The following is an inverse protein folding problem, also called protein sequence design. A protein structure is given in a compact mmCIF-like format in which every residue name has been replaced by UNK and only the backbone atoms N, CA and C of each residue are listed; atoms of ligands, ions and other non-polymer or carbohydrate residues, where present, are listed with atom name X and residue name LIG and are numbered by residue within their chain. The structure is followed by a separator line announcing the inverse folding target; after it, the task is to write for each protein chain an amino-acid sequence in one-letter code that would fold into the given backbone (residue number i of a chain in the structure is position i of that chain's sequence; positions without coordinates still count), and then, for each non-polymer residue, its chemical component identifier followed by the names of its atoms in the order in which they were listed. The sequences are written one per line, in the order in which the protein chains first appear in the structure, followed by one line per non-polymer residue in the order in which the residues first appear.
data_IF_774921056169
#
_entry.id   IF_774921056169
#
_cell.length_a   1.000
_cell.length_b   1.000
_cell.length_c   1.000
_cell.angle_alpha   90.00
_cell.angle_beta   90.00
_cell.angle_gamma   90.00
#
_symmetry.space_group_name_H-M   'P 1'
#
loop_
_entity.id
_entity.type
_entity.pdbx_description
1 polymer ?
#
# COMPACT_ATOMS: atom_id res chain seq x y z
N UNK A 1 -20.39 9.70 11.30
CA UNK A 1 -18.78 9.51 11.64
C UNK A 1 -18.25 7.94 10.60
N UNK A 2 -17.74 8.59 9.89
CA UNK A 2 -17.53 7.60 8.57
C UNK A 2 -16.39 6.70 8.81
N UNK A 3 -16.57 5.39 8.91
CA UNK A 3 -15.92 4.42 9.88
C UNK A 3 -14.65 4.18 8.78
N UNK A 4 -13.33 4.63 9.22
CA UNK A 4 -12.45 3.78 8.38
C UNK A 4 -12.12 2.27 7.65
N UNK A 5 -12.26 2.50 6.40
CA UNK A 5 -12.45 1.95 5.62
C UNK A 5 -11.74 0.46 5.65
N UNK A 6 -12.51 -0.64 6.64
CA UNK A 6 -12.05 -1.98 7.05
C UNK A 6 -11.51 -2.16 5.86
N UNK A 7 -10.17 -2.73 5.60
CA UNK A 7 -9.65 -3.77 4.38
C UNK A 7 -10.26 -4.91 4.09
N UNK A 8 -11.07 -5.53 5.00
CA UNK A 8 -11.69 -6.89 4.64
C UNK A 8 -13.02 -6.39 4.06
N UNK A 9 -13.79 -5.74 4.71
CA UNK A 9 -15.46 -5.27 4.02
C UNK A 9 -14.94 -4.55 2.47
N UNK A 10 -13.62 -3.78 2.29
CA UNK A 10 -13.34 -3.43 0.74
C UNK A 10 -13.09 -4.98 0.33
N UNK A 11 -11.93 -5.66 0.49
CA UNK A 11 -12.03 -6.89 -0.32
C UNK A 11 -12.94 -7.73 -0.53
N UNK A 12 -14.52 -7.43 0.58
CA UNK A 12 -15.57 -8.91 0.09
C UNK A 12 -16.12 -7.86 -1.01
N UNK A 13 -16.44 -6.27 -0.58
CA UNK A 13 -16.94 -5.49 -1.67
C UNK A 13 -16.33 -5.43 -2.97
N UNK A 14 -15.49 -5.82 -3.13
CA UNK A 14 -14.67 -5.94 -4.49
C UNK A 14 -15.03 -7.96 -5.33
N UNK A 15 -14.37 -8.21 -4.20
CA UNK A 15 -15.28 -10.04 -4.59
C UNK A 15 -16.68 -10.15 -5.37
N UNK A 16 -17.43 -9.54 -4.60
CA UNK A 16 -19.19 -9.93 -4.73
C UNK A 16 -18.89 -8.85 -6.11
N UNK A 17 -18.78 -7.99 -6.46
CA UNK A 17 -18.46 -7.09 -7.23
C UNK A 17 -17.68 -8.07 -8.39
N UNK A 18 -16.75 -7.97 -8.31
CA UNK A 18 -15.87 -9.14 -9.80
C UNK A 18 -16.43 -10.15 -10.13
N UNK A 19 -17.06 -11.06 -9.43
CA UNK A 19 -17.28 -12.20 -9.33
C UNK A 19 -19.33 -11.81 -9.65
N UNK A 20 -19.76 -11.51 -9.86
CA UNK A 20 -21.49 -11.05 -9.55
C UNK A 20 -22.41 -11.54 -8.86
N UNK A 21 -21.76 -11.80 -7.62
CA UNK A 21 -22.31 -13.11 -6.61
C UNK A 21 -23.26 -12.33 -5.92
N UNK A 22 -24.32 -12.82 -5.28
CA UNK A 22 -25.52 -12.33 -4.47
C UNK A 22 -25.10 -12.60 -3.20
N UNK A 23 -25.15 -11.98 -2.32
CA UNK A 23 -24.97 -12.14 -0.38
C UNK A 23 -25.45 -13.71 0.32
N UNK A 24 -26.08 -14.42 -0.81
CA UNK A 24 -26.61 -15.79 -0.24
C UNK A 24 -25.84 -16.43 -0.85
N UNK A 25 -24.99 -16.53 -1.85
CA UNK A 25 -24.25 -17.16 -2.63
C UNK A 25 -22.78 -17.55 -1.78
N UNK A 26 -22.45 -16.24 -0.65
CA UNK A 26 -21.20 -16.48 0.47
C UNK A 26 -22.27 -17.15 1.72
N UNK A 27 -22.87 -18.14 1.85
CA UNK A 27 -23.60 -18.74 2.67
C UNK A 27 -22.95 -20.11 3.27
N UNK A 28 -21.85 -20.28 2.31
CA UNK A 28 -21.17 -21.34 2.65
C UNK A 28 -19.53 -21.23 3.80
N UNK A 29 -19.14 -19.65 2.82
CA UNK A 29 -17.97 -19.02 3.63
C UNK A 29 -18.20 -18.16 4.96
N UNK A 30 -19.40 -17.16 4.69
CA UNK A 30 -19.03 -16.31 6.07
C UNK A 30 -21.03 -17.01 6.83
N UNK A 31 -21.67 -17.31 6.05
CA UNK A 31 -23.08 -17.40 6.85
C UNK A 31 -24.29 -16.88 5.81
N UNK A 32 -25.79 -16.70 6.72
CA UNK A 32 -26.80 -16.15 6.55
C UNK A 32 -26.48 -14.74 5.60
N UNK A 33 -27.22 -14.21 4.71
CA UNK A 33 -27.76 -13.28 3.90
C UNK A 33 -27.64 -11.63 4.94
N UNK A 34 -28.44 -11.54 6.25
CA UNK A 34 -28.15 -10.96 7.47
C UNK A 34 -26.98 -10.50 7.98
N UNK A 35 -26.36 -11.55 8.01
CA UNK A 35 -24.91 -11.70 8.61
C UNK A 35 -24.10 -11.03 7.78
N UNK A 36 -24.14 -11.38 6.58
CA UNK A 36 -23.37 -10.53 5.08
C UNK A 36 -23.36 -9.28 5.27
N UNK A 37 -24.53 -8.84 5.26
CA UNK A 37 -25.09 -7.32 5.47
C UNK A 37 -24.71 -6.59 6.39
N UNK A 38 -25.00 -7.61 7.69
CA UNK A 38 -24.16 -6.78 8.87
C UNK A 38 -22.75 -6.43 8.75
N UNK A 39 -21.60 -7.25 8.13
CA UNK A 39 -20.40 -7.18 7.64
C UNK A 39 -20.24 -5.81 6.88
N UNK A 40 -21.20 -6.00 5.58
CA UNK A 40 -21.02 -4.84 4.89
C UNK A 40 -21.29 -3.36 5.15
N UNK A 41 -21.85 -3.69 6.08
CA UNK A 41 -22.06 -1.92 6.69
C UNK A 41 -21.14 -2.29 8.02
N UNK A 42 -20.51 -3.29 8.46
CA UNK A 42 -19.27 -3.14 9.46
C UNK A 42 -19.84 -2.95 11.29
N UNK A 43 -21.00 -3.75 11.20
CA UNK A 43 -21.59 -4.17 12.61
C UNK A 43 -21.13 -5.08 12.83
N UNK A 44 -20.43 -5.85 12.02
CA UNK A 44 -19.43 -7.11 12.44
C UNK A 44 -18.49 -7.40 11.62
N UNK A 45 -17.30 -8.03 12.22
CA UNK A 45 -16.21 -8.68 11.59
C UNK A 45 -16.26 -9.76 10.71
N UNK A 46 -14.96 -9.95 9.65
CA UNK A 46 -14.68 -11.31 9.57
C UNK A 46 -13.58 -12.14 10.22
N UNK A 47 -13.95 -12.88 10.58
CA UNK A 47 -13.55 -13.57 11.00
C UNK A 47 -12.29 -14.71 10.65
N UNK A 48 -11.21 -14.85 11.30
CA UNK A 48 -9.81 -15.89 10.25
C UNK A 48 -10.20 -16.95 9.44
N UNK A 49 -11.48 -17.99 9.96
CA UNK A 49 -12.29 -18.58 9.60
C UNK A 49 -13.14 -18.39 8.40
N UNK A 50 -13.87 -17.06 8.25
CA UNK A 50 -14.48 -16.29 7.10
C UNK A 50 -13.23 -16.35 6.36
N UNK A 51 -12.39 -15.92 6.38
CA UNK A 51 -11.29 -15.93 5.25
C UNK A 51 -10.43 -16.80 4.91
N UNK A 52 -10.79 -17.20 5.58
CA UNK A 52 -9.40 -19.07 4.62
C UNK A 52 -10.58 -19.76 3.96
N UNK A 53 -12.01 -19.78 4.43
CA UNK A 53 -13.10 -20.58 3.45
C UNK A 53 -13.35 -19.36 1.96
N UNK A 54 -13.10 -18.12 2.02
CA UNK A 54 -13.04 -17.37 0.83
C UNK A 54 -12.12 -17.61 0.37
N UNK A 55 -10.39 -17.23 0.72
CA UNK A 55 -9.98 -17.82 0.35
C UNK A 55 -9.54 -18.98 -0.48
N UNK A 56 -9.75 -20.11 -0.18
CA UNK A 56 -9.93 -21.46 -0.73
C UNK A 56 -11.09 -21.91 -1.61
N UNK A 57 -12.25 -21.07 -1.76
CA UNK A 57 -13.00 -21.12 -2.62
C UNK A 57 -12.81 -20.38 -3.72
N UNK A 58 -12.28 -18.72 -3.65
CA UNK A 58 -12.12 -17.77 -4.43
C UNK A 58 -10.90 -17.81 -4.87
N UNK A 59 -9.69 -18.50 -4.60
CA UNK A 59 -8.45 -18.81 -4.78
C UNK A 59 -7.71 -17.35 -4.33
N UNK A 60 -7.92 -16.58 -3.58
CA UNK A 60 -7.76 -15.30 -2.94
C UNK A 60 -6.55 -15.02 -2.33
N UNK A 61 -5.34 -14.34 -2.55
CA UNK A 61 -4.48 -14.46 -1.11
C UNK A 61 -4.98 -13.83 -0.56
N UNK A 62 -4.77 -14.45 1.26
CA UNK A 62 -5.71 -13.98 2.70
C UNK A 62 -5.18 -12.31 2.84
N UNK A 63 -3.85 -12.50 2.01
CA UNK A 63 -3.29 -10.89 2.46
C UNK A 63 -3.89 -10.04 2.30
N UNK A 64 -5.22 -9.45 0.99
CA UNK A 64 -6.28 -8.52 0.33
C UNK A 64 -7.09 -8.40 1.90
N UNK A 65 -7.28 -8.78 2.39
CA UNK A 65 -8.43 -8.72 4.07
C UNK A 65 -7.89 -7.86 4.79
N UNK A 66 -6.21 -8.13 5.15
CA UNK A 66 -5.57 -7.35 6.37
C UNK A 66 -5.02 -6.22 6.01
N UNK A 67 -4.59 -6.20 4.39
CA UNK A 67 -3.41 -4.87 3.93
C UNK A 67 -4.57 -3.97 3.69
N UNK A 68 -4.48 -3.10 3.86
CA UNK A 68 -5.39 -2.11 3.19
C UNK A 68 -5.26 -1.64 1.69
N UNK A 69 -3.95 -1.64 1.29
CA UNK A 69 -3.42 -1.60 0.00
C UNK A 69 -3.57 -2.35 -0.95
N UNK A 70 -3.29 -3.80 -0.52
CA UNK A 70 -3.91 -5.16 -1.25
C UNK A 70 -4.91 -4.95 -1.60
N UNK A 71 -5.90 -4.64 -0.24
CA UNK A 71 -7.85 -4.66 -0.74
C UNK A 71 -7.86 -3.52 -1.40
N UNK A 72 -7.57 -2.06 -1.61
CA UNK A 72 -7.50 -0.89 -2.88
C UNK A 72 -6.85 -1.68 -4.42
N UNK A 73 -5.84 -2.69 -3.96
CA UNK A 73 -5.64 -2.90 -5.34
C UNK A 73 -6.07 -4.35 -5.96
N UNK A 74 -6.53 -4.53 -5.43
CA UNK A 74 -7.87 -6.28 -5.48
C UNK A 74 -9.12 -5.40 -5.94
N UNK A 75 -9.33 -4.42 -5.48
CA UNK A 75 -10.72 -3.59 -6.02
C UNK A 75 -10.75 -3.06 -6.75
N UNK A 76 -9.60 -3.02 -7.69
CA UNK A 76 -9.38 -2.25 -8.82
C UNK A 76 -9.19 -0.76 -8.63
N UNK A 77 -8.76 0.12 -7.59
CA UNK A 77 -8.53 1.39 -7.07
C UNK A 77 -7.28 1.36 -7.76
N UNK A 78 -7.15 3.08 -8.84
CA UNK A 78 -5.50 3.36 -8.89
C UNK A 78 -4.84 4.07 -7.76
N UNK A 79 -3.68 2.81 -7.59
CA UNK A 79 -3.42 4.17 -6.49
C UNK A 79 -2.55 4.88 -6.45
N UNK A 80 -2.53 5.73 -5.60
CA UNK A 80 -2.06 7.28 -5.99
C UNK A 80 -0.94 7.12 -5.09
N UNK A 81 0.14 6.52 -6.11
CA UNK A 81 1.68 6.50 -6.29
C UNK A 81 1.94 8.01 -5.95
N UNK A 82 2.36 8.57 -4.64
CA UNK A 82 2.99 9.78 -4.15
C UNK A 82 3.92 10.01 -5.17
N UNK A 83 4.19 10.72 -6.63
CA UNK A 83 5.37 11.09 -6.88
C UNK A 83 6.45 11.53 -6.24
N UNK A 84 6.85 11.09 -5.64
CA UNK A 84 8.43 11.45 -5.00
C UNK A 84 8.94 11.29 -5.91
N UNK A 85 9.73 12.38 -6.30
CA UNK A 85 11.48 12.52 -6.68
C UNK A 85 12.12 11.74 -6.32
N UNK A 86 12.67 10.79 -6.29
CA UNK A 86 13.53 9.76 -5.15
C UNK A 86 14.98 10.16 -5.53
N UNK A 87 14.69 10.95 -6.58
CA UNK A 87 16.45 11.48 -6.67
C UNK A 87 16.83 12.93 -6.34
N UNK A 88 15.13 13.63 -5.77
CA UNK A 88 15.68 14.90 -5.94
C UNK A 88 16.71 14.78 -4.07
N UNK A 89 17.73 15.25 -3.90
CA UNK A 89 18.31 15.56 -3.09
C UNK A 89 17.76 16.08 -1.58
N UNK A 90 17.08 17.30 -1.94
CA UNK A 90 15.78 18.38 -0.83
C UNK A 90 14.78 17.06 -0.35
N UNK A 91 14.10 16.44 -0.30
CA UNK A 91 12.65 15.87 -0.28
C UNK A 91 13.36 14.51 0.53
N UNK A 92 13.03 14.84 2.17
CA UNK A 92 13.08 13.82 2.55
C UNK A 92 12.10 12.52 2.67
N UNK A 93 12.95 11.29 2.64
CA UNK A 93 11.84 10.12 2.62
C UNK A 93 11.21 10.15 3.77
N UNK A 94 10.07 10.17 3.49
CA UNK A 94 8.66 9.86 5.20
C UNK A 94 8.80 8.58 5.43
N UNK A 95 9.28 7.67 6.41
CA UNK A 95 8.88 6.34 6.95
C UNK A 95 7.64 6.44 7.05
N UNK A 96 6.20 6.66 7.07
CA UNK A 96 4.83 6.58 7.41
C UNK A 96 4.50 6.38 5.87
N UNK A 97 4.98 6.78 4.48
CA UNK A 97 4.24 6.64 3.22
C UNK A 97 5.51 5.27 2.52
N UNK A 98 6.41 5.29 3.42
CA UNK A 98 7.25 4.08 2.13
C UNK A 98 7.51 3.03 2.90
N UNK A 99 7.14 2.14 2.29
CA UNK A 99 7.43 0.35 2.80
C UNK A 99 9.13 0.12 3.14
N UNK A 100 9.26 -0.48 4.11
CA UNK A 100 10.57 -0.35 4.46
C UNK A 100 12.52 -0.76 4.02
N UNK A 101 12.10 -1.33 2.29
CA UNK A 101 12.95 -1.59 1.41
C UNK A 101 13.05 -0.75 0.63
N UNK A 102 11.87 0.20 0.32
CA UNK A 102 11.58 1.60 -1.02
C UNK A 102 12.85 2.61 0.34
N UNK A 103 12.41 2.61 1.17
CA UNK A 103 13.38 3.79 2.73
C UNK A 103 14.70 3.67 2.25
N UNK A 104 15.30 1.81 2.76
CA UNK A 104 16.61 1.99 2.60
C UNK A 104 17.22 2.47 0.97
N UNK A 105 16.70 1.87 0.02
CA UNK A 105 16.99 2.18 -1.53
C UNK A 105 17.05 3.81 -1.49
N UNK A 106 16.17 4.21 -0.88
CA UNK A 106 16.35 5.81 -1.14
C UNK A 106 17.37 6.75 -0.83
N UNK A 107 17.87 5.98 0.77
CA UNK A 107 18.57 6.26 1.42
C UNK A 107 20.66 6.72 1.06
N UNK A 108 20.38 4.93 0.43
CA UNK A 108 21.78 4.74 -0.06
C UNK A 108 21.87 5.53 -1.71
N UNK A 109 20.51 5.95 -2.75
CA UNK A 109 20.70 6.91 -4.16
C UNK A 109 21.17 8.09 -2.99
N UNK A 110 20.48 8.44 -2.09
CA UNK A 110 20.92 10.10 -1.67
C UNK A 110 22.42 10.44 -1.13
N UNK A 111 22.94 9.58 -0.29
CA UNK A 111 24.11 9.60 0.13
C UNK A 111 24.63 9.41 -0.70
N UNK A 112 24.78 8.12 -2.14
CA UNK A 112 25.63 8.17 -3.43
C UNK A 112 25.78 9.78 -4.01
N UNK A 113 24.61 10.54 -4.32
CA UNK A 113 24.07 11.87 -4.90
C UNK A 113 25.07 13.43 -3.73
N UNK A 114 24.52 12.98 -2.94
CA UNK A 114 25.36 13.98 -1.53
C UNK A 114 27.16 13.74 -1.63
N UNK A 115 27.32 12.56 -1.73
CA UNK A 115 29.24 12.22 -2.16
C UNK A 115 29.73 12.64 -3.50
N UNK A 116 28.57 12.45 -4.60
CA UNK A 116 29.10 13.10 -5.67
C UNK A 116 29.26 14.82 -5.73
N UNK A 117 28.14 14.91 -5.03
CA UNK A 117 28.02 16.90 -5.62
C UNK A 117 29.18 17.43 -4.60
N UNK A 118 29.79 16.71 -3.14
CA UNK A 118 30.45 17.01 -2.62
C UNK A 118 31.86 17.53 -2.72
N UNK A 119 32.09 15.97 -3.64
CA UNK A 119 33.64 16.05 -4.44
C UNK A 119 33.57 17.14 -5.77
N UNK A 120 32.48 17.26 -6.05
CA UNK A 120 32.28 18.21 -7.34
C UNK A 120 32.17 19.43 -6.50
N UNK A 121 32.07 20.28 -5.95
CA UNK A 121 32.13 21.63 -5.06
C UNK A 121 33.72 21.44 -4.47
N UNK A 122 34.35 20.42 -3.90
CA UNK A 122 35.56 20.51 -3.60
C UNK A 122 36.71 20.72 -4.55
N UNK A 123 36.21 19.93 -5.46
CA UNK A 123 37.41 20.57 -6.78
C UNK A 123 36.79 21.66 -7.47
N UNK A 124 35.59 22.50 -7.54
CA UNK A 124 35.62 23.48 -8.07
C UNK A 124 35.92 24.58 -6.98
N UNK A 125 36.07 24.59 -5.47
CA UNK A 125 36.82 25.15 -5.00
C UNK A 125 38.04 25.39 -5.16
N UNK A 126 39.01 24.34 -5.01
CA UNK A 126 40.42 24.02 -5.42
C UNK A 126 40.47 24.59 -6.66
N UNK A 127 39.23 24.42 -7.86
CA UNK A 127 39.92 25.17 -8.98
C UNK A 127 39.71 27.04 -9.43
N UNK A 128 39.08 27.26 -8.69
CA UNK A 128 38.67 28.39 -8.36
C UNK A 128 39.76 29.27 -7.26
N UNK A 129 40.10 28.28 -6.49
CA UNK A 129 41.52 28.85 -5.48
C UNK A 129 42.72 29.12 -6.17
N UNK A 130 42.85 27.61 -7.19
CA UNK A 130 44.24 27.71 -7.60
C UNK A 130 44.21 29.20 -9.33
N UNK A 131 42.95 29.70 -9.24
CA UNK A 131 42.28 30.65 -10.56
C UNK A 131 42.56 31.61 -9.55
N UNK A 132 42.61 32.28 -8.66
CA UNK A 132 42.67 33.43 -8.24
C UNK A 132 43.74 33.71 -7.45
N UNK A 133 44.90 32.66 -7.08
CA UNK A 133 46.34 32.77 -6.51
C UNK A 133 47.15 33.00 -8.20
#
# INVERSE_FOLDING_TARGET
MTKAKDPAIVALKALIKSRGLTYADLRQEIGSRGYVSLILSGERSLTKGHIQKLTARFGIPPVVFFDQQAANLFAGRKIKVPVVDLLNPDVEPNPENMDALLYDVALKATRKAQKAHKTLMNSLRDAVQKAVA
#
